data_IF_213863303661
#
_entry.id   IF_213863303661
#
_cell.length_a   1.000
_cell.length_b   1.000
_cell.length_c   1.000
_cell.angle_alpha   90.00
_cell.angle_beta   90.00
_cell.angle_gamma   90.00
#
_symmetry.space_group_name_H-M   'P 1'
#
loop_
_entity.id
_entity.type
_entity.pdbx_description
1 polymer ?
#
# COMPACT_ATOMS: atom_id res chain seq x y z
N UNK A 1 -2.38 -19.21 -14.83
CA UNK A 1 -0.86 -17.69 -15.23
C UNK A 1 -0.90 -17.16 -13.19
N UNK A 2 0.31 -17.09 -13.24
CA UNK A 2 0.45 -16.54 -11.13
C UNK A 2 -0.30 -15.37 -11.25
N UNK A 3 -1.13 -15.05 -10.24
CA UNK A 3 -1.57 -14.02 -9.78
C UNK A 3 -0.79 -13.11 -9.19
N UNK A 4 0.27 -13.41 -8.96
CA UNK A 4 1.64 -12.63 -8.27
C UNK A 4 2.57 -12.85 -9.38
N UNK A 5 3.19 -12.28 -10.02
CA UNK A 5 4.65 -11.96 -10.97
C UNK A 5 5.66 -11.33 -10.70
N UNK A 6 6.52 -12.12 -10.97
CA UNK A 6 8.50 -11.25 -10.37
C UNK A 6 8.17 -9.91 -10.85
N UNK A 7 7.80 -9.98 -12.48
CA UNK A 7 7.60 -8.42 -13.09
C UNK A 7 6.91 -7.69 -12.24
N UNK A 8 5.44 -8.22 -12.00
CA UNK A 8 4.96 -6.99 -11.07
C UNK A 8 5.27 -6.54 -9.86
N UNK A 9 6.18 -7.46 -9.21
CA UNK A 9 7.03 -7.27 -7.62
C UNK A 9 7.48 -6.28 -8.19
N UNK A 10 8.36 -6.37 -9.25
CA UNK A 10 9.50 -5.54 -9.70
C UNK A 10 8.93 -4.22 -10.13
N UNK A 11 7.82 -3.97 -10.83
CA UNK A 11 7.22 -2.78 -11.22
C UNK A 11 6.88 -1.71 -9.80
N UNK A 12 5.61 -2.81 -8.91
CA UNK A 12 5.92 -2.19 -8.14
C UNK A 12 6.89 -1.19 -6.87
N UNK A 13 7.99 -2.38 -6.87
CA UNK A 13 9.10 -1.88 -6.15
C UNK A 13 9.64 -0.41 -6.65
N UNK A 14 10.09 -0.81 -8.26
CA UNK A 14 10.05 0.99 -8.75
C UNK A 14 9.29 1.95 -8.76
N UNK A 15 8.03 1.78 -8.62
CA UNK A 15 7.41 2.87 -8.61
C UNK A 15 7.26 3.41 -7.20
N UNK A 16 7.73 2.62 -6.16
CA UNK A 16 7.45 3.27 -4.99
C UNK A 16 8.25 3.38 -3.87
N UNK A 17 10.02 3.06 -4.75
CA UNK A 17 10.96 3.40 -4.26
C UNK A 17 11.64 3.43 -4.73
N UNK A 18 11.72 3.74 -6.36
CA UNK A 18 13.02 4.96 -7.28
C UNK A 18 12.25 5.64 -7.68
N UNK A 19 10.90 5.83 -8.32
CA UNK A 19 10.04 7.15 -8.71
C UNK A 19 9.74 7.80 -7.59
N UNK A 20 9.32 7.46 -6.58
CA UNK A 20 8.69 8.34 -5.40
C UNK A 20 9.80 9.53 -5.07
N UNK A 21 9.75 10.47 -4.85
CA UNK A 21 10.42 11.44 -4.69
C UNK A 21 10.23 11.91 -2.94
N UNK A 22 11.17 12.29 -2.39
CA UNK A 22 11.18 12.68 -0.63
C UNK A 22 10.01 13.62 -0.28
N UNK A 23 9.31 14.25 -1.39
CA UNK A 23 7.94 15.21 -1.46
C UNK A 23 6.99 14.21 -1.21
N UNK A 24 7.16 13.52 -2.14
CA UNK A 24 5.86 12.74 -2.48
C UNK A 24 5.94 11.69 -1.37
N UNK A 25 7.12 11.35 -0.47
CA UNK A 25 6.97 10.37 0.39
C UNK A 25 6.59 10.75 1.52
N UNK A 26 6.78 12.20 1.90
CA UNK A 26 6.55 13.13 3.10
C UNK A 26 4.98 13.97 2.92
N UNK A 27 4.21 13.95 2.03
CA UNK A 27 3.51 14.79 1.65
C UNK A 27 1.85 13.73 1.46
N UNK A 28 2.02 12.25 0.72
CA UNK A 28 1.02 12.30 0.04
C UNK A 28 -0.14 11.23 1.03
N UNK A 29 0.49 11.01 2.12
CA UNK A 29 -0.53 10.63 3.42
C UNK A 29 -1.48 12.30 4.06
N UNK A 30 -0.94 13.21 3.55
CA UNK A 30 -1.80 14.76 4.14
C UNK A 30 -2.20 15.24 2.75
N UNK A 31 -1.76 15.29 1.61
CA UNK A 31 -2.16 16.01 0.66
C UNK A 31 -2.60 14.78 -0.71
N UNK A 32 -3.80 15.08 -0.99
CA UNK A 32 -4.09 14.53 -2.01
C UNK A 32 -3.56 15.01 -3.38
N UNK A 33 -3.27 16.24 -3.81
CA UNK A 33 -2.34 15.96 -5.10
C UNK A 33 -0.85 15.33 -4.48
N UNK A 34 -0.13 15.48 -3.87
CA UNK A 34 1.17 14.51 -3.73
C UNK A 34 0.71 13.18 -3.44
N UNK A 35 0.04 12.78 -3.28
CA UNK A 35 -0.76 11.02 -3.62
C UNK A 35 -1.35 10.49 -4.99
N UNK A 36 -1.98 12.06 -5.72
CA UNK A 36 -2.54 12.10 -7.15
C UNK A 36 -1.31 11.80 -7.99
N UNK A 37 -0.18 12.85 -7.38
CA UNK A 37 1.00 12.63 -8.60
C UNK A 37 1.81 11.29 -8.66
N UNK A 38 2.00 10.82 -6.83
CA UNK A 38 2.65 9.83 -6.61
C UNK A 38 1.86 8.37 -7.19
N UNK A 39 0.72 8.28 -6.92
CA UNK A 39 -0.22 7.21 -7.37
C UNK A 39 -0.02 7.44 -9.63
N UNK A 40 -0.21 8.33 -9.94
CA UNK A 40 0.39 8.47 -11.68
C UNK A 40 1.72 7.91 -11.66
N UNK A 41 2.64 8.28 -11.31
CA UNK A 41 3.86 8.25 -11.03
C UNK A 41 4.21 6.40 -10.87
N UNK A 42 3.50 6.54 -10.05
CA UNK A 42 3.82 4.65 -9.90
C UNK A 42 3.29 3.70 -10.95
N UNK A 43 2.37 4.44 -11.23
CA UNK A 43 1.48 3.41 -12.56
C UNK A 43 2.35 3.02 -13.43
N UNK A 44 3.49 4.30 -13.87
CA UNK A 44 4.32 3.98 -15.81
C UNK A 44 5.00 2.83 -15.41
N UNK A 45 5.90 2.50 -14.16
CA UNK A 45 6.01 1.20 -14.45
C UNK A 45 4.93 -0.34 -15.07
N UNK A 46 3.91 -0.23 -14.62
CA UNK A 46 2.86 -1.09 -14.94
C UNK A 46 2.81 -1.07 -17.05
N UNK A 47 2.75 0.15 -17.37
CA UNK A 47 2.78 0.12 -18.87
C UNK A 47 3.17 -1.01 -19.34
N UNK A 48 4.50 -1.29 -19.06
CA UNK A 48 5.24 -2.84 -19.40
C UNK A 48 4.60 -3.97 -19.51
N UNK A 49 3.98 -4.01 -18.28
CA UNK A 49 2.52 -5.07 -18.11
C UNK A 49 1.58 -5.06 -19.10
N UNK A 50 0.97 -3.96 -19.23
CA UNK A 50 0.04 -3.86 -19.45
C UNK A 50 -0.48 -2.78 -20.33
N UNK A 51 -1.34 -2.37 -21.41
CA UNK A 51 -2.07 -1.06 -21.65
C UNK A 51 -3.02 -1.11 -22.10
N UNK A 52 -4.03 -1.90 -20.73
CA UNK A 52 -5.16 -1.90 -20.61
C UNK A 52 -5.24 -0.32 -20.08
N UNK A 53 -6.30 0.53 -20.03
CA UNK A 53 -6.88 1.56 -19.46
C UNK A 53 -7.12 1.30 -18.24
N UNK A 54 -8.47 0.16 -18.42
CA UNK A 54 -8.70 -0.05 -17.04
C UNK A 54 -7.79 -0.75 -15.84
N UNK A 55 -7.14 -1.57 -16.23
CA UNK A 55 -6.59 -1.79 -15.49
C UNK A 55 -5.27 -1.01 -14.79
N UNK A 56 -4.92 -0.05 -15.61
CA UNK A 56 -3.73 1.33 -15.30
C UNK A 56 -4.80 1.72 -14.25
N UNK A 57 -5.89 2.45 -14.60
CA UNK A 57 -6.96 3.37 -13.84
C UNK A 57 -7.19 2.51 -12.38
N UNK A 58 -7.16 1.28 -12.58
CA UNK A 58 -7.67 0.38 -11.12
C UNK A 58 -6.17 0.72 -10.69
N UNK A 59 -5.29 0.36 -11.00
CA UNK A 59 -3.68 0.22 -10.19
C UNK A 59 -3.61 1.54 -9.50
N UNK A 60 -3.52 2.64 -10.46
CA UNK A 60 -3.27 4.08 -9.69
C UNK A 60 -4.51 4.47 -8.44
N UNK A 61 -5.76 4.11 -8.97
CA UNK A 61 -6.91 4.80 -7.93
C UNK A 61 -6.55 3.81 -6.88
N UNK A 62 -6.50 2.45 -6.53
CA UNK A 62 -6.31 2.12 -5.90
C UNK A 62 -4.84 2.26 -4.65
N UNK A 63 -3.32 2.37 -5.31
CA UNK A 63 -2.90 2.84 -5.05
C UNK A 63 -2.90 4.27 -4.03
N UNK A 64 -3.56 5.01 -5.00
CA UNK A 64 -3.83 6.30 -4.00
C UNK A 64 -4.53 6.50 -3.03
N UNK A 65 -5.80 5.42 -3.01
CA UNK A 65 -6.54 5.13 -1.56
C UNK A 65 -5.58 4.50 -1.01
N UNK A 66 -5.26 3.70 -0.80
CA UNK A 66 -4.23 2.77 0.32
C UNK A 66 -3.23 3.95 1.03
N UNK A 67 -2.66 4.63 0.03
CA UNK A 67 -1.34 5.34 0.08
C UNK A 67 -2.20 7.17 0.85
N UNK A 68 -2.84 7.75 0.20
CA UNK A 68 -3.80 8.96 0.70
C UNK A 68 -4.33 8.67 2.54
N UNK A 69 -5.36 7.54 2.21
CA UNK A 69 -5.79 7.63 3.87
C UNK A 69 -5.33 6.09 4.89
N UNK A 70 -3.92 6.01 3.63
CA UNK A 70 -3.28 5.11 4.95
C UNK A 70 -3.74 3.75 5.64
N UNK A 71 -4.30 3.08 4.37
CA UNK A 71 -5.07 1.65 4.61
C UNK A 71 -4.15 0.56 5.36
N UNK A 72 -3.53 0.32 4.86
CA UNK A 72 -2.70 -0.45 5.51
C UNK A 72 -2.58 -0.70 7.57
N UNK A 73 -3.23 0.71 7.70
CA UNK A 73 -3.15 0.40 9.62
C UNK A 73 -4.33 -0.07 9.70
N UNK A 74 -5.22 0.24 9.08
CA UNK A 74 -6.55 -0.78 9.98
C UNK A 74 -6.39 -2.24 9.73
N UNK A 75 -5.99 -2.21 8.28
CA UNK A 75 -5.65 -3.95 8.28
C UNK A 75 -4.81 -4.37 9.17
N UNK A 76 -3.51 -4.04 9.70
CA UNK A 76 -2.87 -4.27 10.75
C UNK A 76 -3.69 -3.87 12.17
N UNK A 77 -4.40 -3.03 12.47
CA UNK A 77 -5.13 -2.91 13.86
C UNK A 77 -5.94 -4.07 13.97
N UNK A 78 -6.83 -4.39 12.36
CA UNK A 78 -8.03 -5.53 12.74
C UNK A 78 -7.19 -6.81 12.87
N UNK A 79 -6.32 -7.17 12.32
CA UNK A 79 -5.36 -8.65 12.63
C UNK A 79 -4.92 -9.22 13.80
N UNK A 80 -4.70 -7.49 14.56
CA UNK A 80 -4.35 -7.30 15.73
C UNK A 80 -5.48 -7.73 17.16
N UNK A 81 -6.76 -7.57 16.26
CA UNK A 81 -7.87 -8.07 17.67
C UNK A 81 -8.10 -9.60 17.66
N UNK A 82 -7.36 -10.14 17.22
CA UNK A 82 -7.34 -11.60 17.39
C UNK A 82 -6.45 -12.05 17.84
N UNK A 83 -5.64 -11.27 18.90
CA UNK A 83 -4.95 -12.08 19.59
C UNK A 83 -5.50 -12.72 20.85
N UNK A 84 -4.86 -13.81 21.59
CA UNK A 84 -5.76 -14.64 22.59
C UNK A 84 -5.66 -13.77 24.18
N UNK A 85 -4.96 -12.41 23.90
CA UNK A 85 -4.59 -11.94 24.98
C UNK A 85 -5.89 -11.06 24.99
N UNK A 86 -7.06 -11.21 25.50
CA UNK A 86 -8.58 -10.38 25.67
C UNK A 86 -8.11 -9.00 25.76
N UNK A 87 -7.24 -8.20 25.33
CA UNK A 87 -6.96 -6.93 25.37
C UNK A 87 -7.01 -6.75 23.74
N UNK A 88 -8.02 -6.34 23.39
CA UNK A 88 -8.22 -5.69 22.24
C UNK A 88 -7.83 -4.34 22.23
N UNK A 89 -6.57 -4.11 20.80
CA UNK A 89 -5.80 -2.40 21.48
C UNK A 89 -7.12 -1.56 20.72
N UNK A 90 -7.34 -0.39 21.78
CA UNK A 90 -7.95 0.50 21.06
C UNK A 90 -8.08 1.12 20.02
N UNK A 91 -7.98 1.71 19.26
CA UNK A 91 -7.88 2.52 17.97
C UNK A 91 -7.18 3.78 18.32
N UNK A 92 -7.77 4.82 19.06
CA UNK A 92 -6.71 5.80 19.38
C UNK A 92 -5.14 5.64 19.71
N UNK A 93 -5.08 4.13 20.57
CA UNK A 93 -3.72 3.89 20.94
C UNK A 93 -2.64 3.41 19.79
N UNK A 94 -3.94 2.73 18.62
CA UNK A 94 -2.97 2.18 17.63
C UNK A 94 -2.81 2.49 16.53
N UNK A 95 -3.95 4.00 16.36
CA UNK A 95 -3.69 5.03 14.93
C UNK A 95 -2.61 5.12 14.53
N UNK A 96 -1.45 4.43 14.68
CA UNK A 96 -0.03 5.53 13.80
C UNK A 96 0.10 4.62 13.17
N UNK A 97 -0.14 2.92 13.24
CA UNK A 97 0.50 1.93 13.05
C UNK A 97 -0.21 0.90 12.88
N UNK A 98 -1.38 0.59 13.22
CA UNK A 98 -2.40 -0.21 13.87
C UNK A 98 -1.80 -1.21 14.74
N UNK A 99 -0.46 -0.94 15.51
CA UNK A 99 0.14 -1.52 16.63
C UNK A 99 -0.19 -0.56 17.62
N UNK A 100 -0.09 -1.45 19.00
CA UNK A 100 0.21 -0.31 19.91
C UNK A 100 1.33 0.27 20.09
N UNK A 101 1.12 1.76 21.28
CA UNK A 101 2.06 2.48 21.30
C UNK A 101 3.69 2.10 21.88
N UNK A 102 3.32 0.79 22.58
CA UNK A 102 4.18 -0.01 23.51
C UNK A 102 5.46 -1.01 22.66
N UNK A 103 4.76 -1.04 21.45
CA UNK A 103 5.83 -1.75 19.91
C UNK A 103 6.28 -0.88 19.54
N UNK A 104 8.27 -1.35 19.65
CA UNK A 104 9.10 -0.28 18.74
C UNK A 104 8.71 0.03 17.65
N UNK A 105 9.28 0.91 17.60
CA UNK A 105 8.85 1.64 16.48
C UNK A 105 9.40 1.05 15.19
N UNK A 106 10.64 0.45 15.29
CA UNK A 106 11.72 -0.55 14.42
C UNK A 106 10.86 -1.63 14.19
N UNK A 107 9.88 -1.81 14.97
CA UNK A 107 9.41 -3.88 14.83
C UNK A 107 7.28 -2.80 13.90
N UNK A 108 6.86 -2.08 14.75
CA UNK A 108 5.56 -2.02 13.84
C UNK A 108 5.46 -0.93 12.82
N UNK A 109 6.54 -0.36 12.59
CA UNK A 109 6.77 0.59 11.10
C UNK A 109 7.28 -0.43 10.10
N UNK A 110 7.92 -1.88 10.49
CA UNK A 110 8.60 -2.25 9.50
C UNK A 110 7.46 -3.43 9.34
N UNK A 111 6.42 -3.35 10.19
CA UNK A 111 5.27 -4.43 9.51
C UNK A 111 4.18 -3.79 8.96
N UNK A 112 3.85 -2.62 9.27
CA UNK A 112 3.10 -1.86 8.23
C UNK A 112 3.45 -1.62 6.90
N UNK A 113 4.96 -1.70 7.05
CA UNK A 113 5.25 -1.37 5.59
C UNK A 113 5.23 -2.34 4.09
N UNK A 114 5.33 -3.73 5.17
CA UNK A 114 5.20 -4.78 4.89
C UNK A 114 3.72 -5.41 4.42
N UNK A 115 2.69 -4.97 5.44
CA UNK A 115 1.13 -4.90 4.92
C UNK A 115 0.95 -3.73 4.13
N UNK A 116 1.51 -2.99 3.75
CA UNK A 116 1.19 -1.85 2.79
C UNK A 116 1.44 -2.04 1.52
N UNK A 117 2.89 -2.95 1.45
CA UNK A 117 3.55 -3.89 -0.09
C UNK A 117 2.42 -4.48 -0.35
N UNK A 118 2.03 -5.41 0.87
CA UNK A 118 0.84 -6.67 0.51
C UNK A 118 -0.34 -6.27 -0.32
N UNK A 119 -0.85 -5.13 0.43
CA UNK A 119 -2.23 -4.50 -0.36
C UNK A 119 -2.07 -4.28 -1.58
N UNK A 120 -0.74 -3.23 -2.06
CA UNK A 120 -0.57 -2.63 -3.45
C UNK A 120 -0.38 -4.03 -4.36
N UNK A 121 0.43 -4.96 -3.70
CA UNK A 121 0.76 -6.31 -4.55
C UNK A 121 -0.80 -6.75 -5.32
N UNK A 122 -1.65 -7.24 -4.16
CA UNK A 122 -2.70 -7.66 -4.12
C UNK A 122 -4.00 -7.17 -5.10
N UNK A 123 -4.18 -5.65 -4.91
CA UNK A 123 -4.69 -5.08 -5.80
C UNK A 123 -4.11 -4.56 -7.41
N UNK A 124 -2.91 -5.19 -7.61
CA UNK A 124 -2.41 -5.11 -8.77
C UNK A 124 -2.23 -6.44 -9.23
N UNK A 125 -2.55 -7.29 -8.66
CA UNK A 125 -2.61 -9.10 -9.17
C UNK A 125 -4.22 -8.64 -9.46
N UNK A 126 -5.09 -8.46 -8.62
CA UNK A 126 -6.46 -8.49 -9.41
C UNK A 126 -6.69 -7.36 -10.48
N UNK A 127 -5.90 -6.32 -10.75
CA UNK A 127 -6.27 -5.67 -11.90
C UNK A 127 -5.97 -6.41 -13.31
N UNK A 128 -4.34 -7.56 -13.25
CA UNK A 128 -3.70 -7.70 -14.29
C UNK A 128 -4.52 -9.19 -14.46
N UNK A 129 -4.85 -9.59 -13.68
CA UNK A 129 -6.26 -11.16 -13.80
C UNK A 129 -7.46 -10.33 -14.43
N UNK A 130 -8.01 -9.18 -14.42
CA UNK A 130 -9.22 -9.39 -14.55
C UNK A 130 -9.18 -8.64 -16.17
N UNK A 131 -7.98 -7.85 -16.18
CA UNK A 131 -7.81 -6.60 -17.55
C UNK A 131 -6.74 -6.53 -18.26
N UNK A 132 -5.93 -7.83 -18.41
CA UNK A 132 -4.42 -8.02 -18.96
C UNK A 132 -4.66 -8.03 -20.15
#
# INVERSE_FOLDING_TARGET
MAFITADQILAHLVGDYILQSHWMATEKTKRSLAAGIHAVTYTLPFLYLTLNPAALAFICGTHFAIDRFRLARFVVWLKNQQTPSRVGYAWPDSSATGYPKDVPPWLSVWLLIIADNILHLICNGIALSIWR
#
